data_IF_698806389425
#
_entry.id   IF_698806389425
#
_cell.length_a   1.000
_cell.length_b   1.000
_cell.length_c   1.000
_cell.angle_alpha   90.00
_cell.angle_beta   90.00
_cell.angle_gamma   90.00
#
_symmetry.space_group_name_H-M   'P 1'
#
loop_
_entity.id
_entity.type
_entity.pdbx_description
1 polymer ?
#
# COMPACT_ATOMS: atom_id res chain seq x y z
N UNK A 1 2.14 1.86 17.88
CA UNK A 1 1.11 0.99 16.92
C UNK A 1 -0.28 2.11 16.98
N UNK A 2 -0.35 2.17 16.29
CA UNK A 2 -1.96 3.29 16.46
C UNK A 2 -3.09 2.36 16.00
N UNK A 3 -3.85 1.57 17.17
CA UNK A 3 -4.41 0.85 16.30
C UNK A 3 -5.72 1.69 16.08
N UNK A 4 -6.68 0.96 14.72
CA UNK A 4 -7.55 2.00 14.84
C UNK A 4 -7.81 2.44 13.18
N UNK A 5 -6.17 2.76 12.41
CA UNK A 5 -6.24 3.36 10.96
C UNK A 5 -6.78 2.10 10.32
N UNK A 6 -7.59 2.86 8.72
CA UNK A 6 -7.66 2.17 7.50
C UNK A 6 -6.80 3.11 6.48
N UNK A 7 -6.42 1.87 5.73
CA UNK A 7 -5.36 2.46 4.66
C UNK A 7 -6.47 3.58 4.28
N UNK A 8 -5.74 4.81 3.99
CA UNK A 8 -6.31 5.89 3.27
C UNK A 8 -6.72 5.46 1.13
N UNK A 9 -8.13 6.13 1.31
CA UNK A 9 -8.66 5.59 0.03
C UNK A 9 -7.50 6.02 -0.81
N UNK A 10 -8.17 4.77 -2.09
CA UNK A 10 -6.72 4.76 -3.11
C UNK A 10 -7.36 3.77 -4.18
N UNK A 11 -6.47 4.03 -5.28
CA UNK A 11 -6.70 3.03 -6.47
C UNK A 11 -5.76 2.25 -7.17
N UNK A 12 -5.15 1.48 -7.93
CA UNK A 12 -4.29 1.13 -8.55
C UNK A 12 -3.43 0.42 -7.44
N UNK A 13 -3.51 0.08 -6.43
CA UNK A 13 -2.90 -0.35 -5.37
C UNK A 13 -3.11 -2.15 -5.65
N UNK A 14 -2.42 -3.04 -4.80
CA UNK A 14 -2.11 -4.00 -5.09
C UNK A 14 -2.42 -4.64 -3.54
N UNK A 15 -3.22 -5.99 -3.27
CA UNK A 15 -3.31 -6.52 -2.66
C UNK A 15 -2.90 -7.99 -2.76
N UNK A 16 -2.10 -8.65 -1.41
CA UNK A 16 -1.26 -9.98 -1.32
C UNK A 16 -2.12 -10.58 -0.74
N UNK A 17 -1.91 -12.28 -0.63
CA UNK A 17 -2.49 -13.02 0.42
C UNK A 17 -1.15 -13.46 1.18
N UNK A 18 -1.13 -13.68 2.12
CA UNK A 18 0.62 -14.29 2.79
C UNK A 18 0.35 -15.18 4.33
N UNK A 19 0.63 -15.73 4.59
CA UNK A 19 0.82 -16.75 5.76
C UNK A 19 0.86 -15.67 7.51
N UNK A 20 0.86 -14.63 7.17
CA UNK A 20 0.53 -13.29 8.25
C UNK A 20 -0.21 -12.24 8.13
N UNK A 21 -0.99 -12.88 7.11
CA UNK A 21 -2.40 -12.11 6.53
C UNK A 21 -2.56 -11.09 5.19
N UNK A 22 -3.46 -10.37 4.60
CA UNK A 22 -3.10 -9.45 3.45
C UNK A 22 -2.63 -8.53 3.77
N UNK A 23 -1.63 -8.05 2.44
CA UNK A 23 -0.78 -7.22 2.83
C UNK A 23 -1.38 -6.18 1.62
N UNK A 24 -1.39 -4.69 1.91
CA UNK A 24 -1.71 -4.03 0.78
C UNK A 24 -0.62 -2.99 0.42
N UNK A 25 -0.05 -2.47 -0.56
CA UNK A 25 0.96 -1.63 -1.16
C UNK A 25 0.54 -0.80 -2.18
N UNK A 26 1.12 0.22 -1.82
CA UNK A 26 1.10 1.36 -2.98
C UNK A 26 -0.46 2.08 -3.43
N UNK A 27 -0.33 2.32 -4.69
CA UNK A 27 -1.96 2.77 -5.28
C UNK A 27 -1.50 4.53 -5.38
N UNK A 28 -2.81 4.89 -5.70
CA UNK A 28 -2.58 6.55 -5.74
C UNK A 28 -4.29 7.08 -5.40
N UNK A 29 -4.43 8.45 -5.32
CA UNK A 29 -5.65 8.52 -4.59
C UNK A 29 -5.46 10.23 -5.32
N UNK A 30 -6.81 10.28 -6.40
CA UNK A 30 -6.96 11.87 -7.35
C UNK A 30 -7.67 12.40 -6.01
N UNK A 31 -7.44 13.91 -5.95
CA UNK A 31 -8.22 14.60 -4.56
C UNK A 31 -8.69 15.63 -6.15
N UNK A 32 -9.76 15.22 -6.28
CA UNK A 32 -10.69 16.26 -7.34
C UNK A 32 -11.82 17.44 -6.58
N UNK A 33 -11.21 17.58 -5.52
CA UNK A 33 -12.22 18.30 -4.75
C UNK A 33 -12.26 20.11 -5.22
N UNK A 34 -12.75 20.17 -6.48
CA UNK A 34 -13.00 21.14 -7.22
C UNK A 34 -12.03 22.44 -7.16
N UNK A 35 -11.01 22.25 -6.96
CA UNK A 35 -10.03 22.56 -7.01
C UNK A 35 -9.42 23.15 -8.41
N UNK A 36 -8.77 24.26 -8.88
CA UNK A 36 -8.46 24.31 -10.32
C UNK A 36 -6.77 23.39 -10.59
N UNK A 37 -6.42 22.77 -9.78
CA UNK A 37 -5.02 22.18 -9.79
C UNK A 37 -5.99 21.21 -9.29
N UNK A 38 -5.87 19.67 -9.63
CA UNK A 38 -6.16 18.06 -9.19
C UNK A 38 -4.46 17.57 -8.16
N UNK A 39 -5.12 17.27 -7.12
CA UNK A 39 -3.65 16.62 -6.27
C UNK A 39 -4.03 15.41 -6.39
N UNK A 40 -3.18 15.05 -6.61
CA UNK A 40 -2.33 13.43 -6.81
C UNK A 40 -1.46 13.11 -6.08
N UNK A 41 -2.05 11.97 -4.63
CA UNK A 41 -0.87 11.37 -4.32
C UNK A 41 -0.59 9.98 -4.44
N UNK A 42 0.76 9.92 -4.53
CA UNK A 42 1.34 8.44 -4.87
C UNK A 42 1.26 8.04 -3.35
N UNK A 43 0.97 6.38 -3.01
CA UNK A 43 1.16 5.76 -1.72
C UNK A 43 2.27 4.85 -1.55
N UNK A 44 3.34 4.48 -0.95
CA UNK A 44 4.56 3.77 -0.75
C UNK A 44 4.30 2.79 0.52
N UNK A 45 3.39 3.13 1.41
CA UNK A 45 3.01 2.52 2.60
C UNK A 45 2.49 0.71 2.61
N UNK A 46 2.84 0.33 3.84
CA UNK A 46 2.56 -1.00 3.59
C UNK A 46 1.23 -1.32 4.66
N UNK A 47 0.52 -1.75 4.14
CA UNK A 47 -0.69 -2.08 5.33
C UNK A 47 -1.14 -3.78 5.59
N UNK A 48 -1.13 -4.27 6.88
CA UNK A 48 -1.30 -5.83 6.91
C UNK A 48 -3.15 -5.40 7.64
N UNK A 49 -3.78 -6.46 7.14
CA UNK A 49 -4.75 -6.56 7.57
C UNK A 49 -5.08 -7.91 7.65
N UNK A 50 -5.32 -8.52 9.46
CA UNK A 50 -4.98 -9.38 10.10
C UNK A 50 -6.83 -9.32 10.97
N UNK A 51 -7.21 -10.40 10.76
CA UNK A 51 -9.09 -10.52 11.69
C UNK A 51 -9.56 -9.49 11.22
N UNK A 52 -9.72 -8.48 10.67
CA UNK A 52 -10.37 -7.87 10.44
C UNK A 52 -9.78 -6.03 10.81
N UNK A 53 -8.95 -6.08 11.15
CA UNK A 53 -7.93 -5.53 11.74
C UNK A 53 -6.66 -4.53 10.96
N UNK A 54 -6.60 -3.61 10.09
CA UNK A 54 -5.71 -3.24 9.55
C UNK A 54 -4.82 -2.21 10.32
N UNK A 55 -3.17 -2.59 10.28
CA UNK A 55 -2.01 -2.15 10.69
C UNK A 55 -1.14 -1.62 10.11
N UNK A 56 -0.62 -0.51 10.37
CA UNK A 56 0.65 0.36 8.98
C UNK A 56 1.46 -0.48 9.84
N UNK A 57 2.50 -0.99 8.27
CA UNK A 57 3.87 -1.89 8.81
C UNK A 57 5.20 -1.27 8.25
N UNK A 58 4.26 -0.48 6.90
CA UNK A 58 5.65 0.99 6.50
C UNK A 58 4.97 2.23 6.29
N UNK A 59 5.33 3.26 6.62
CA UNK A 59 4.93 4.58 6.42
C UNK A 59 5.22 4.84 4.76
N UNK A 60 4.25 6.03 3.81
CA UNK A 60 5.10 6.44 2.55
C UNK A 60 6.43 7.42 2.73
N UNK A 61 6.85 7.70 3.88
CA UNK A 61 7.93 8.65 4.34
C UNK A 61 8.82 7.84 5.65
N UNK A 62 10.17 7.83 4.95
CA UNK A 62 10.55 6.73 6.39
C UNK A 62 11.83 5.97 5.65
N UNK A 63 12.70 5.76 6.31
CA UNK A 63 13.61 4.50 6.11
C UNK A 63 12.99 3.11 6.44
N UNK A 64 13.32 2.39 5.30
CA UNK A 64 12.71 1.32 5.10
C UNK A 64 10.91 1.33 4.18
N UNK A 65 10.49 2.53 3.70
CA UNK A 65 9.60 2.92 3.40
C UNK A 65 9.87 2.12 1.74
N UNK A 66 8.89 1.62 0.87
CA UNK A 66 9.00 1.02 -0.10
C UNK A 66 8.72 2.13 -1.35
N UNK A 67 9.53 2.29 -2.45
CA UNK A 67 9.16 2.89 -3.63
C UNK A 67 8.13 2.83 -3.74
N UNK A 68 7.35 4.52 -4.24
CA UNK A 68 6.21 4.51 -4.51
C UNK A 68 5.84 3.73 -5.75
N UNK A 69 4.74 3.54 -5.98
CA UNK A 69 4.37 2.30 -7.36
C UNK A 69 2.70 2.31 -7.17
N UNK A 70 2.74 2.41 -8.28
CA UNK A 70 1.03 2.08 -8.67
C UNK A 70 0.44 1.57 -9.65
N UNK A 71 -0.59 0.75 -10.33
CA UNK A 71 -0.49 -0.07 -10.91
C UNK A 71 0.48 -1.08 -11.52
N UNK A 72 1.35 -1.40 -10.57
CA UNK A 72 1.96 -2.45 -10.47
C UNK A 72 1.48 -3.87 -10.17
N UNK A 73 2.09 -4.89 -10.37
CA UNK A 73 1.88 -6.34 -10.11
C UNK A 73 2.52 -6.53 -8.48
N UNK A 74 2.04 -7.55 -7.61
CA UNK A 74 2.71 -8.17 -6.33
C UNK A 74 2.22 -9.14 -6.09
N UNK A 75 3.33 -10.46 -5.77
CA UNK A 75 3.19 -11.74 -5.73
C UNK A 75 4.17 -11.96 -3.75
N UNK A 76 3.03 -12.68 -3.00
CA UNK A 76 4.17 -13.37 -1.81
C UNK A 76 5.10 -14.03 -2.38
N UNK A 77 6.28 -14.49 -1.92
CA UNK A 77 7.23 -15.68 -2.06
C UNK A 77 7.22 -16.56 -0.65
N UNK A 78 6.42 -17.74 -0.41
CA UNK A 78 6.72 -18.08 0.64
C UNK A 78 8.16 -18.40 0.91
N UNK A 79 8.87 -18.96 0.45
CA UNK A 79 10.08 -19.56 0.17
C UNK A 79 11.42 -18.75 0.72
N UNK A 80 11.13 -17.25 0.73
CA UNK A 80 12.27 -16.49 0.91
C UNK A 80 11.41 -15.39 1.68
N UNK A 81 10.20 -15.59 2.59
CA UNK A 81 9.33 -14.73 2.96
C UNK A 81 9.59 -13.24 2.53
N UNK A 82 8.87 -13.17 1.49
CA UNK A 82 9.28 -11.63 0.87
C UNK A 82 8.05 -11.29 0.14
N UNK A 83 7.71 -9.96 -0.15
CA UNK A 83 7.11 -9.55 -1.02
C UNK A 83 7.94 -8.81 -2.04
N UNK A 84 7.61 -9.35 -3.72
CA UNK A 84 7.85 -9.19 -5.17
C UNK A 84 6.89 -8.50 -5.63
N UNK A 85 7.74 -7.02 -6.09
CA UNK A 85 7.05 -6.19 -6.71
C UNK A 85 7.51 -6.34 -8.55
N UNK A 86 6.36 -6.54 -9.27
CA UNK A 86 7.13 -6.08 -10.71
C UNK A 86 6.30 -4.55 -11.41
N UNK A 87 6.97 -4.25 -12.22
CA UNK A 87 5.70 -3.07 -13.22
C UNK A 87 5.42 -2.06 -11.91
N UNK A 88 4.58 -1.43 -12.80
CA UNK A 88 4.29 -0.21 -12.21
C UNK A 88 4.79 1.07 -12.72
N UNK A 89 4.65 2.27 -12.23
CA UNK A 89 4.99 3.28 -12.31
C UNK A 89 5.51 3.91 -10.90
#
# INVERSE_FOLDING_TARGET
ITVGANPPARYLHQVVASPHGVLLHGGVYDDNSYSTVPYTTYYADLWKLNAGVWTQVSTTNGAGAFPQRWAHAAVYDPVNDALVFYGGL
#
